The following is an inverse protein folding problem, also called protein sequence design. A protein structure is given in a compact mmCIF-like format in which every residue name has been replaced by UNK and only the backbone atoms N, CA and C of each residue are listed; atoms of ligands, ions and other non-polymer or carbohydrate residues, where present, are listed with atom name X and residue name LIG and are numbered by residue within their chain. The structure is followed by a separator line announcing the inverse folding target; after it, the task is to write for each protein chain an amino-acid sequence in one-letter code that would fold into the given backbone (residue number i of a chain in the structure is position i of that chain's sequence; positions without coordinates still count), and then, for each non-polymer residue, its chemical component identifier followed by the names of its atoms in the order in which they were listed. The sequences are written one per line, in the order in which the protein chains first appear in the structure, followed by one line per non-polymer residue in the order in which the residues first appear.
data_IF_839292995085
#
_entry.id   IF_839292995085
#
_cell.length_a   1.000
_cell.length_b   1.000
_cell.length_c   1.000
_cell.angle_alpha   90.00
_cell.angle_beta   90.00
_cell.angle_gamma   90.00
#
_symmetry.space_group_name_H-M   'P 1'
#
loop_
_entity.id
_entity.type
_entity.pdbx_description
1 polymer ?
#
# COMPACT_ATOMS: atom_id res chain seq x y z
N UNK A 1 11.74 3.24 -5.52
CA UNK A 1 12.37 2.74 -4.07
C UNK A 1 13.42 2.38 -4.08
N UNK A 2 14.70 1.61 -5.64
CA UNK A 2 15.89 1.67 -6.10
C UNK A 2 16.74 3.31 -5.39
N UNK A 3 16.25 3.58 -5.97
CA UNK A 3 16.95 5.71 -6.10
C UNK A 3 17.01 6.13 -4.14
N UNK A 4 15.74 5.47 -3.56
CA UNK A 4 15.49 6.02 -2.33
C UNK A 4 16.49 4.81 -1.21
N UNK A 5 16.19 3.66 -0.85
CA UNK A 5 16.90 2.52 -0.45
C UNK A 5 16.95 1.50 -0.83
N UNK A 6 18.13 0.96 -1.54
CA UNK A 6 18.26 -0.43 -1.66
C UNK A 6 17.92 -1.40 -0.38
N UNK A 7 17.86 -1.06 0.35
CA UNK A 7 17.97 -2.10 1.48
C UNK A 7 16.29 -2.31 1.47
N UNK A 8 15.44 -0.96 1.21
CA UNK A 8 13.92 -1.55 1.26
C UNK A 8 13.52 -2.50 0.08
N UNK A 9 13.80 -2.23 -1.32
CA UNK A 9 13.82 -3.34 -2.28
C UNK A 9 14.02 -4.71 -1.61
N UNK A 10 15.05 -4.60 -1.15
CA UNK A 10 15.90 -6.13 -0.69
C UNK A 10 14.49 -7.08 0.27
N UNK A 11 14.38 -5.91 1.58
CA UNK A 11 13.53 -6.44 2.73
C UNK A 11 11.73 -6.54 2.17
N UNK A 12 11.51 -5.91 0.74
CA UNK A 12 10.44 -6.28 0.47
C UNK A 12 10.23 -7.38 -0.26
N UNK A 13 11.50 -7.88 -1.13
CA UNK A 13 11.58 -9.31 -1.73
C UNK A 13 11.75 -10.26 -0.72
N UNK A 14 12.38 -10.30 0.01
CA UNK A 14 13.25 -11.72 0.85
C UNK A 14 12.37 -11.32 1.82
N UNK A 15 11.51 -10.76 2.45
CA UNK A 15 10.94 -11.34 4.12
C UNK A 15 9.58 -10.27 4.17
N UNK A 16 8.45 -11.08 4.45
CA UNK A 16 7.40 -10.68 4.96
C UNK A 16 6.87 -10.59 6.48
N UNK A 17 7.86 -11.23 7.51
CA UNK A 17 7.66 -11.77 8.51
C UNK A 17 7.38 -10.44 9.17
N UNK A 18 8.30 -9.41 9.64
CA UNK A 18 8.11 -7.92 10.67
C UNK A 18 7.64 -6.77 9.78
N UNK A 19 6.59 -6.83 8.80
CA UNK A 19 6.41 -5.60 8.07
C UNK A 19 5.14 -4.82 8.99
N UNK A 20 5.08 -3.62 9.30
CA UNK A 20 3.78 -3.10 9.59
C UNK A 20 2.97 -3.28 8.86
N UNK A 21 1.43 -3.87 9.49
CA UNK A 21 0.50 -4.27 8.64
C UNK A 21 0.08 -3.49 7.88
N UNK A 22 -0.33 -3.50 6.39
CA UNK A 22 -0.76 -2.48 5.39
C UNK A 22 -2.27 -1.67 5.99
N UNK A 23 -2.10 0.01 5.83
CA UNK A 23 -2.90 0.34 6.13
C UNK A 23 -4.12 0.04 5.51
N UNK A 24 -5.82 0.70 6.29
CA UNK A 24 -7.10 0.46 5.58
C UNK A 24 -7.16 1.04 3.95
N UNK A 25 -5.99 1.91 3.53
CA UNK A 25 -6.15 1.82 2.55
C UNK A 25 -6.05 1.04 1.63
N UNK A 26 -5.11 0.30 1.82
CA UNK A 26 -4.43 -0.62 0.88
C UNK A 26 -5.51 -1.54 0.34
N UNK A 27 -6.34 -2.09 1.35
CA UNK A 27 -7.45 -2.84 1.40
C UNK A 27 -8.39 -2.50 0.80
N UNK A 28 -8.79 -1.35 0.85
CA UNK A 28 -9.96 -0.79 -0.20
C UNK A 28 -9.55 -0.61 -1.72
N UNK A 29 -8.24 -0.26 -1.92
CA UNK A 29 -7.60 -0.07 -3.06
C UNK A 29 -7.52 -1.80 -3.64
N UNK A 30 -7.04 -2.51 -2.95
CA UNK A 30 -7.62 -4.38 -4.05
C UNK A 30 -8.45 -4.68 -4.31
N UNK A 31 -9.71 -4.53 -2.29
CA UNK A 31 -10.91 -4.81 -3.53
C UNK A 31 -11.88 -3.85 -4.79
N UNK A 32 -10.58 -2.21 -4.34
CA UNK A 32 -11.42 -1.54 -6.22
C UNK A 32 -11.16 -1.84 -7.40
N UNK A 33 -9.81 -2.64 -7.26
CA UNK A 33 -9.03 -3.24 -8.22
C UNK A 33 -9.53 -4.67 -8.65
N UNK A 34 -10.06 -5.47 -7.53
CA UNK A 34 -10.27 -6.70 -7.97
C UNK A 34 -12.03 -6.68 -8.33
N UNK A 35 -12.57 -5.40 -8.14
CA UNK A 35 -14.03 -5.40 -8.31
C UNK A 35 -14.06 -4.79 -9.60
N UNK A 36 -13.05 -3.69 -10.35
CA UNK A 36 -13.20 -3.80 -11.80
C UNK A 36 -12.75 -4.74 -12.42
N UNK A 37 -11.55 -5.50 -12.52
CA UNK A 37 -11.26 -6.91 -12.90
C UNK A 37 -12.50 -6.97 -12.90
N UNK A 38 -13.02 -7.85 -12.17
CA UNK A 38 -14.55 -8.76 -12.52
C UNK A 38 -15.56 -8.22 -13.31
N UNK A 39 -15.50 -7.09 -13.06
CA UNK A 39 -16.74 -6.07 -13.89
C UNK A 39 -16.45 -5.74 -15.68
N UNK A 40 -14.58 -5.73 -15.63
CA UNK A 40 -14.43 -5.55 -17.16
C UNK A 40 -14.47 -7.06 -17.69
N UNK A 41 -14.20 -8.21 -16.80
CA UNK A 41 -14.36 -9.25 -17.28
C UNK A 41 -15.27 -10.00 -17.97
N UNK A 42 -16.53 -10.03 -16.85
CA UNK A 42 -17.80 -10.68 -17.13
C UNK A 42 -18.95 -9.49 -17.24
N UNK A 43 -18.70 -7.72 -17.40
CA UNK A 43 -19.64 -7.65 -18.29
C UNK A 43 -20.97 -6.75 -17.14
N UNK A 44 -20.66 -7.00 -16.15
CA UNK A 44 -22.08 -6.40 -15.59
C UNK A 44 -22.33 -5.26 -15.71
N UNK A 45 -23.83 -4.98 -15.86
CA UNK A 45 -24.70 -3.34 -15.46
C UNK A 45 -23.71 -2.55 -14.26
N UNK A 46 -22.91 -1.63 -14.33
CA UNK A 46 -22.37 -0.69 -12.89
C UNK A 46 -23.48 -0.76 -11.86
N UNK A 47 -25.08 -0.77 -12.30
CA UNK A 47 -26.00 -0.55 -11.25
C UNK A 47 -26.48 -1.72 -10.77
N UNK A 48 -26.16 -3.07 -10.98
CA UNK A 48 -26.93 -4.50 -10.41
C UNK A 48 -25.59 -5.14 -9.17
N UNK A 49 -25.61 -4.93 -8.13
CA UNK A 49 -24.90 -5.92 -7.15
C UNK A 49 -23.10 -5.60 -7.45
N UNK A 50 -22.97 -4.15 -7.51
CA UNK A 50 -21.51 -3.96 -8.02
C UNK A 50 -21.74 -3.45 -6.08
N UNK A 51 -21.89 -2.89 -5.36
CA UNK A 51 -21.73 -3.14 -3.78
C UNK A 51 -21.50 -4.16 -3.23
N UNK A 52 -22.70 -5.28 -3.53
CA UNK A 52 -22.15 -6.49 -3.13
C UNK A 52 -20.90 -7.25 -3.08
N UNK A 53 -20.36 -6.81 -5.04
CA UNK A 53 -19.70 -7.44 -5.29
C UNK A 53 -18.47 -6.66 -4.63
N UNK A 54 -17.84 -5.42 -4.46
CA UNK A 54 -17.57 -5.01 -3.81
C UNK A 54 -17.56 -4.74 -2.19
N UNK A 55 -18.10 -5.35 -1.56
CA UNK A 55 -18.37 -5.49 -0.23
C UNK A 55 -17.75 -7.03 -0.30
N UNK A 56 -17.96 -7.96 -0.98
CA UNK A 56 -17.46 -9.62 -0.92
C UNK A 56 -15.73 -9.44 -1.33
N UNK A 57 -15.25 -8.90 -2.16
CA UNK A 57 -14.31 -8.52 -2.66
C UNK A 57 -13.16 -7.66 -1.07
N UNK A 58 -14.06 -6.86 -0.42
CA UNK A 58 -13.46 -5.71 0.46
C UNK A 58 -13.38 -6.64 2.22
N UNK A 59 -14.03 -7.39 1.92
CA UNK A 59 -14.29 -8.56 2.82
C UNK A 59 -13.14 -9.58 2.82
N UNK A 60 -13.03 -10.30 1.49
CA UNK A 60 -11.54 -11.18 0.94
C UNK A 60 -10.58 -10.60 1.17
N UNK A 61 -10.06 -9.45 0.85
CA UNK A 61 -8.69 -8.97 1.35
C UNK A 61 -8.60 -8.51 2.79
N UNK A 62 -9.65 -7.95 3.50
CA UNK A 62 -9.67 -8.17 4.93
C UNK A 62 -9.07 -9.40 5.69
N UNK A 63 -9.77 -9.79 5.35
CA UNK A 63 -9.45 -11.34 5.80
C UNK A 63 -8.14 -12.04 5.51
N UNK A 64 -7.75 -12.13 4.12
CA UNK A 64 -6.11 -12.12 3.67
C UNK A 64 -5.28 -11.52 4.36
N UNK A 65 -5.37 -10.22 5.01
CA UNK A 65 -4.95 -8.79 5.51
C UNK A 65 -4.58 -9.48 6.84
N UNK A 66 -5.22 -10.41 7.33
CA UNK A 66 -5.95 -10.53 8.92
C UNK A 66 -4.91 -11.78 8.66
N UNK A 67 -4.67 -12.76 8.36
CA UNK A 67 -3.26 -13.97 8.21
C UNK A 67 -2.30 -13.17 8.39
N UNK A 68 -1.74 -12.09 8.33
CA UNK A 68 -0.30 -11.66 8.42
C UNK A 68 -0.53 -10.03 9.62
N UNK A 69 -2.08 -9.86 9.90
CA UNK A 69 -1.73 -9.06 11.26
C UNK A 69 -2.85 -9.56 12.32
N UNK A 70 -2.36 -10.73 13.51
CA UNK A 70 -2.94 -10.58 14.82
C UNK A 70 -3.70 -9.49 14.95
N UNK A 71 -3.37 -8.37 15.59
CA UNK A 71 -4.48 -7.19 15.41
C UNK A 71 -5.76 -7.21 14.58
N UNK A 72 -5.23 -7.14 13.46
CA UNK A 72 -6.85 -7.31 12.46
C UNK A 72 -7.73 -8.59 12.73
N UNK A 73 -6.84 -9.41 12.86
CA UNK A 73 -7.42 -10.82 12.87
C UNK A 73 -8.03 -10.70 14.13
N UNK A 74 -7.88 -10.55 15.10
CA UNK A 74 -8.57 -10.36 16.27
C UNK A 74 -9.92 -9.48 16.26
N UNK A 75 -9.59 -8.12 15.97
CA UNK A 75 -10.59 -7.51 15.33
C UNK A 75 -12.05 -7.88 14.51
N UNK A 76 -11.66 -8.48 13.20
CA UNK A 76 -12.46 -9.12 12.43
C UNK A 76 -13.34 -10.52 13.38
N UNK A 77 -12.63 -10.53 14.25
CA UNK A 77 -13.56 -11.77 14.85
C UNK A 77 -14.25 -11.13 15.98
N UNK A 78 -13.85 -10.58 16.61
CA UNK A 78 -14.16 -10.12 18.28
C UNK A 78 -15.23 -8.71 17.72
N UNK A 79 -15.16 -7.99 17.00
CA UNK A 79 -15.97 -6.48 16.56
C UNK A 79 -16.46 -7.09 15.19
N UNK A 80 -16.32 -7.40 14.11
CA UNK A 80 -16.57 -7.53 12.50
C UNK A 80 -16.27 -6.93 11.99
N UNK A 81 -16.49 -6.86 10.91
CA UNK A 81 -16.16 -5.96 9.37
C UNK A 81 -16.34 -4.74 9.80
N UNK A 82 -17.37 -4.00 10.49
CA UNK A 82 -17.89 -2.80 10.56
C UNK A 82 -17.12 -1.88 11.08
N UNK A 83 -16.03 -2.62 12.22
CA UNK A 83 -15.03 -1.97 12.63
C UNK A 83 -14.04 -1.07 12.21
N UNK A 84 -13.83 -1.83 10.99
CA UNK A 84 -12.74 -1.56 10.21
C UNK A 84 -12.30 -0.65 9.00
N UNK A 85 -14.10 -0.34 8.32
CA UNK A 85 -14.45 0.52 7.34
C UNK A 85 -15.38 1.48 7.52
N UNK A 86 -15.78 2.82 7.10
CA UNK A 86 -16.48 3.54 7.21
C UNK A 86 -17.57 3.65 5.90
N UNK A 87 -18.70 3.94 6.32
CA UNK A 87 -19.77 3.82 5.14
C UNK A 87 -19.23 5.14 3.86
N UNK A 88 -18.41 6.15 4.12
CA UNK A 88 -18.33 6.99 3.71
C UNK A 88 -17.53 6.85 2.63
N UNK A 89 -15.90 6.14 3.05
CA UNK A 89 -15.18 5.45 2.51
C UNK A 89 -16.08 4.12 1.23
N UNK A 90 -16.93 3.60 1.73
CA UNK A 90 -17.80 2.43 0.87
C UNK A 90 -18.28 3.25 -0.78
N UNK A 91 -18.68 4.44 -0.15
CA UNK A 91 -19.30 5.10 -0.87
C UNK A 91 -18.63 6.30 -1.71
N UNK A 92 -17.63 6.47 -1.31
CA UNK A 92 -16.53 7.12 -2.34
C UNK A 92 -16.15 5.89 -3.57
N UNK A 93 -15.83 4.81 -2.61
CA UNK A 93 -14.95 3.43 -4.14
C UNK A 93 -16.23 3.22 -4.96
N UNK A 94 -17.90 3.18 -4.20
CA UNK A 94 -18.48 3.13 -5.48
C UNK A 94 -18.87 4.29 -6.43
N UNK A 95 -18.77 5.31 -6.02
CA UNK A 95 -18.83 6.20 -6.92
C UNK A 95 -17.25 6.21 -7.96
N UNK A 96 -16.17 5.91 -7.26
CA UNK A 96 -15.10 5.78 -8.18
C UNK A 96 -15.23 4.52 -9.08
N UNK A 97 -16.05 3.33 -8.72
CA UNK A 97 -16.24 1.88 -9.83
C UNK A 97 -17.01 2.98 -10.69
N UNK A 98 -18.24 3.52 -10.32
CA UNK A 98 -19.15 4.07 -11.60
C UNK A 98 -18.70 4.76 -12.64
N UNK A 99 -17.69 5.72 -12.36
CA UNK A 99 -16.57 6.05 -13.18
C UNK A 99 -15.71 5.77 -13.99
N UNK A 100 -15.14 4.51 -13.37
CA UNK A 100 -14.39 4.15 -14.30
C UNK A 100 -15.46 2.85 -15.12
N UNK A 101 -16.23 2.54 -14.68
CA UNK A 101 -16.95 1.74 -15.95
C UNK A 101 -17.77 2.22 -16.58
N UNK A 102 -18.20 3.56 -16.18
CA UNK A 102 -19.02 4.45 -17.32
C UNK A 102 -17.96 5.25 -18.58
N UNK A 103 -16.89 4.86 -18.39
CA UNK A 103 -15.25 5.31 -19.13
C UNK A 103 -14.70 3.90 -19.82
N UNK A 104 -15.10 3.01 -19.22
CA UNK A 104 -14.34 1.61 -19.98
C UNK A 104 -15.34 0.49 -20.32
N UNK A 105 -16.49 0.26 -19.79
CA UNK A 105 -17.27 -0.37 -20.41
C UNK A 105 -17.51 -0.97 -21.73
N UNK A 106 -17.70 0.62 -22.25
CA UNK A 106 -17.97 0.77 -23.66
C UNK A 106 -17.13 0.22 -25.00
N UNK A 107 -15.48 0.13 -24.25
CA UNK A 107 -14.49 -0.38 -24.64
C UNK A 107 -14.84 -2.20 -25.08
N UNK A 108 -14.87 -3.01 -24.22
CA UNK A 108 -15.68 -4.34 -24.52
C UNK A 108 -16.77 -4.64 -25.47
N UNK A 109 -17.34 -3.27 -25.72
CA UNK A 109 -18.67 -4.05 -26.98
C UNK A 109 -17.44 -3.56 -28.50
N UNK A 110 -16.81 -2.99 -28.61
CA UNK A 110 -15.97 -2.74 -29.23
C UNK A 110 -14.59 -3.94 -29.71
N UNK A 111 -14.31 -4.60 -28.80
CA UNK A 111 -13.50 -5.51 -29.23
C UNK A 111 -13.93 -7.28 -29.53
N UNK A 112 -15.30 -7.39 -29.11
CA UNK A 112 -15.97 -7.91 -29.77
C UNK A 112 -16.49 -8.75 -30.94
N UNK A 113 -16.62 -7.74 -31.93
CA UNK A 113 -17.18 -7.70 -33.32
C UNK A 113 -16.43 -7.71 -34.08
N UNK A 114 -14.86 -7.99 -34.16
CA UNK A 114 -13.72 -8.29 -35.34
C UNK A 114 -13.17 -9.09 -35.33
N UNK A 115 -13.65 -10.49 -36.22
CA UNK A 115 -13.06 -11.81 -36.33
C UNK A 115 -11.95 -11.70 -37.66
N UNK A 116 -10.90 -11.96 -36.78
CA UNK A 116 -9.67 -12.55 -37.49
C UNK A 116 -8.49 -13.16 -37.15
N UNK A 117 -7.62 -13.93 -37.31
CA UNK A 117 -7.07 -15.13 -36.39
C UNK A 117 -5.95 -14.41 -36.26
N UNK A 118 -5.29 -13.26 -36.60
CA UNK A 118 -4.35 -12.69 -36.21
C UNK A 118 -4.52 -11.80 -34.54
N UNK A 119 -5.93 -10.91 -34.81
CA UNK A 119 -7.06 -10.50 -34.06
C UNK A 119 -6.83 -10.91 -32.47
N UNK A 120 -6.89 -12.48 -32.91
CA UNK A 120 -7.42 -13.46 -31.97
C UNK A 120 -6.36 -13.73 -31.23
N UNK A 121 -4.90 -13.80 -31.11
CA UNK A 121 -3.82 -13.88 -30.71
C UNK A 121 -3.36 -12.36 -29.80
N UNK A 122 -3.60 -11.20 -30.36
CA UNK A 122 -3.61 -9.69 -29.68
C UNK A 122 -4.52 -10.01 -28.88
N UNK A 123 -6.17 -10.39 -29.17
CA UNK A 123 -7.12 -10.09 -27.76
C UNK A 123 -6.59 -11.04 -26.33
N UNK A 124 -6.18 -12.03 -26.96
CA UNK A 124 -5.52 -12.97 -25.80
C UNK A 124 -4.42 -11.95 -24.98
N UNK A 125 -3.78 -11.33 -25.33
CA UNK A 125 -2.73 -10.57 -24.42
C UNK A 125 -3.02 -9.69 -23.80
N UNK A 126 -4.18 -8.72 -24.53
CA UNK A 126 -4.94 -7.36 -23.71
C UNK A 126 -6.02 -7.91 -23.11
N UNK A 127 -6.61 -7.22 -21.94
CA UNK A 127 -7.07 -7.53 -21.08
C UNK A 127 -7.26 -6.49 -19.50
N UNK A 128 -7.74 -7.11 -18.28
CA UNK A 128 -7.18 -7.07 -16.93
C UNK A 128 -6.67 -8.03 -16.47
N UNK A 129 -5.55 -7.26 -15.50
CA UNK A 129 -4.62 -8.15 -14.88
C UNK A 129 -3.56 -9.27 -15.51
N UNK A 130 -3.36 -8.50 -16.83
CA UNK A 130 -2.27 -8.95 -17.57
C UNK A 130 -0.36 -9.40 -17.04
N UNK A 131 -0.08 -9.77 -16.87
CA UNK A 131 0.97 -9.87 -16.74
C UNK A 131 2.41 -9.83 -18.22
N UNK A 132 2.92 -9.24 -17.94
CA UNK A 132 4.14 -8.39 -19.08
C UNK A 132 5.58 -9.33 -18.65
N UNK A 133 6.48 -9.73 -19.25
CA UNK A 133 7.79 -9.83 -18.75
C UNK A 133 8.93 -9.35 -19.70
N UNK A 134 9.48 -8.76 -19.50
CA UNK A 134 10.92 -8.61 -20.34
C UNK A 134 11.79 -9.41 -19.44
N UNK A 135 12.00 -10.70 -20.42
CA UNK A 135 13.41 -10.96 -19.62
C UNK A 135 14.43 -10.97 -19.57
N UNK A 136 15.00 -10.02 -20.90
CA UNK A 136 16.11 -9.71 -21.09
C UNK A 136 16.48 -8.64 -19.87
N UNK A 137 15.63 -8.07 -19.53
CA UNK A 137 15.91 -6.80 -18.33
C UNK A 137 15.56 -7.88 -17.01
N UNK A 138 15.06 -8.73 -17.18
CA UNK A 138 14.30 -9.60 -16.08
C UNK A 138 13.12 -8.37 -15.13
N UNK A 139 12.45 -7.90 -15.73
CA UNK A 139 11.58 -7.20 -15.77
C UNK A 139 10.13 -8.01 -15.51
N UNK A 140 9.28 -8.08 -14.35
CA UNK A 140 7.77 -8.26 -15.33
C UNK A 140 7.23 -7.22 -14.51
N UNK A 141 5.84 -7.33 -14.89
CA UNK A 141 4.68 -6.89 -13.97
C UNK A 141 3.40 -6.99 -14.50
N UNK A 142 2.12 -6.92 -13.69
CA UNK A 142 0.78 -7.18 -13.77
C UNK A 142 0.64 -5.41 -14.28
N UNK A 143 -0.15 -5.63 -15.32
CA UNK A 143 -0.88 -4.42 -15.72
C UNK A 143 -2.35 -4.49 -15.50
N UNK A 144 -3.12 -3.68 -14.19
CA UNK A 144 -4.28 -3.29 -13.95
C UNK A 144 -5.61 -3.67 -15.48
N UNK A 145 -5.01 -2.99 -16.28
CA UNK A 145 -6.02 -2.97 -17.96
C UNK A 145 -5.17 -2.51 -19.02
N UNK A 146 -5.21 -3.00 -20.14
CA UNK A 146 -4.50 -2.60 -21.06
C UNK A 146 -5.64 -3.62 -22.17
N UNK A 147 -6.01 -2.34 -23.05
CA UNK A 147 -7.06 -2.49 -24.25
C UNK A 147 -6.33 -2.03 -25.78
N UNK A 148 -6.73 -2.29 -26.84
CA UNK A 148 -6.61 -1.36 -27.89
C UNK A 148 -7.61 -0.90 -28.32
N UNK A 149 -8.15 0.33 -28.82
CA UNK A 149 -8.89 1.40 -29.29
C UNK A 149 -9.43 1.08 -30.82
N UNK A 150 -10.03 1.93 -30.95
CA UNK A 150 -10.45 1.76 -32.68
C UNK A 150 -9.65 2.21 -33.59
N UNK A 151 -8.62 2.86 -33.50
CA UNK A 151 -7.51 3.70 -34.09
C UNK A 151 -6.21 2.66 -34.21
N UNK A 152 -6.44 1.46 -33.55
CA UNK A 152 -4.94 0.86 -32.98
C UNK A 152 -4.27 1.02 -32.01
N UNK A 153 -4.84 2.14 -31.63
CA UNK A 153 -3.92 2.49 -30.19
C UNK A 153 -3.72 1.80 -29.18
N UNK A 154 -2.77 1.43 -28.28
CA UNK A 154 -2.65 0.68 -27.14
C UNK A 154 -3.58 1.41 -26.13
N UNK A 155 -4.10 1.35 -25.02
CA UNK A 155 -3.98 2.12 -23.94
C UNK A 155 -3.66 1.23 -22.78
N UNK A 156 -3.00 1.82 -21.72
CA UNK A 156 -2.15 1.21 -21.01
C UNK A 156 -2.58 2.05 -19.20
N UNK A 157 -3.51 0.93 -18.64
CA UNK A 157 -4.19 2.23 -17.79
C UNK A 157 -4.21 1.50 -16.14
N UNK A 158 -3.33 2.14 -15.40
CA UNK A 158 -3.43 1.81 -13.89
C UNK A 158 -3.95 2.65 -12.94
N UNK A 159 -5.27 1.71 -12.25
CA UNK A 159 -6.01 2.41 -11.69
C UNK A 159 -5.58 2.72 -9.60
N UNK A 160 -5.73 3.80 -9.27
CA UNK A 160 -5.38 4.04 -8.08
C UNK A 160 -6.45 4.83 -7.21
N UNK A 161 -6.99 3.74 -5.83
CA UNK A 161 -7.56 4.30 -5.08
C UNK A 161 -7.80 6.01 -4.31
N UNK A 162 -7.12 6.67 -5.01
CA UNK A 162 -6.68 7.80 -3.84
C UNK A 162 -5.83 8.86 -5.20
N UNK A 163 -5.59 9.95 -4.85
CA UNK A 163 -5.08 10.68 -5.31
C UNK A 163 -3.98 10.56 -6.33
N UNK A 164 -3.85 10.71 -7.46
CA UNK A 164 -2.94 10.80 -8.69
C UNK A 164 -1.83 11.65 -8.23
N UNK A 165 -2.18 13.05 -8.12
CA UNK A 165 -0.95 14.39 -8.06
C UNK A 165 -0.11 14.38 -6.79
N UNK A 166 0.71 14.79 -6.67
CA UNK A 166 1.21 15.59 -5.62
C UNK A 166 1.08 17.08 -5.27
N UNK A 167 1.60 17.76 -4.31
CA UNK A 167 1.24 19.39 -3.80
C UNK A 167 1.79 20.14 -5.01
N UNK A 168 2.53 19.81 -5.93
CA UNK A 168 3.15 20.51 -6.90
C UNK A 168 1.72 20.36 -8.22
N UNK A 169 1.16 19.58 -8.39
CA UNK A 169 0.31 19.27 -9.12
C UNK A 169 0.94 18.39 -10.47
N UNK A 170 1.76 17.83 -9.76
CA UNK A 170 2.72 16.78 -11.44
C UNK A 170 2.04 15.36 -10.47
N UNK A 171 2.01 14.56 -11.55
CA UNK A 171 2.24 13.06 -11.06
C UNK A 171 3.09 12.52 -10.37
N UNK A 172 2.57 11.81 -8.96
CA UNK A 172 3.64 11.33 -8.18
C UNK A 172 4.55 10.18 -9.14
N UNK A 173 5.47 10.29 -8.43
CA UNK A 173 7.20 10.00 -8.86
C UNK A 173 6.62 8.29 -8.97
N UNK A 174 6.07 7.81 -8.05
CA UNK A 174 5.93 6.20 -7.73
C UNK A 174 5.00 6.13 -9.18
N UNK A 175 4.09 6.45 -9.33
CA UNK A 175 2.98 6.22 -10.43
C UNK A 175 3.40 6.67 -11.87
N UNK A 176 4.19 7.31 -11.79
CA UNK A 176 5.46 7.82 -12.98
C UNK A 176 6.44 7.00 -13.80
N UNK A 177 6.62 5.95 -12.72
CA UNK A 177 7.87 5.50 -12.92
C UNK A 177 6.90 3.74 -13.21
N UNK A 178 6.18 3.30 -12.64
CA UNK A 178 4.60 2.49 -12.57
C UNK A 178 4.41 2.35 -13.78
N UNK A 179 3.83 3.40 -14.11
CA UNK A 179 3.38 3.06 -15.29
C UNK A 179 4.25 3.48 -16.99
N UNK A 180 5.02 4.02 -16.77
CA UNK A 180 6.53 4.02 -17.73
C UNK A 180 7.30 2.92 -17.64
N UNK A 181 7.45 1.77 -16.76
CA UNK A 181 7.57 0.60 -16.64
C UNK A 181 6.67 -0.24 -17.27
N UNK A 182 5.65 -0.45 -17.33
CA UNK A 182 4.40 -0.81 -17.94
C UNK A 182 4.31 -0.46 -19.26
N UNK A 183 4.63 0.73 -19.74
CA UNK A 183 4.92 1.39 -21.26
C UNK A 183 5.84 0.33 -21.91
N UNK A 184 7.20 0.35 -21.49
CA UNK A 184 8.21 -0.49 -21.59
C UNK A 184 7.86 -1.57 -22.07
N UNK A 185 7.40 -2.46 -20.76
CA UNK A 185 6.97 -4.07 -21.14
C UNK A 185 6.18 -4.18 -22.20
N UNK A 186 4.97 -3.52 -22.59
CA UNK A 186 3.85 -3.63 -23.57
C UNK A 186 4.62 -3.10 -24.90
N UNK A 187 5.62 -2.27 -24.95
CA UNK A 187 6.08 -1.85 -26.24
C UNK A 187 7.26 -2.94 -26.34
N UNK A 188 7.87 -3.52 -25.83
CA UNK A 188 8.49 -5.36 -26.20
C UNK A 188 7.66 -6.57 -26.83
N UNK A 189 6.40 -6.24 -27.14
CA UNK A 189 5.05 -7.08 -27.20
C UNK A 189 4.46 -6.61 -28.30
N UNK A 190 4.16 -5.07 -28.31
CA UNK A 190 3.52 -4.39 -29.66
C UNK A 190 4.23 -3.33 -30.06
N UNK A 191 5.57 -3.77 -30.86
CA UNK A 191 6.65 -2.62 -31.28
C UNK A 191 5.84 -1.49 -32.71
N UNK A 192 4.96 -2.54 -32.86
CA UNK A 192 4.47 -1.20 -34.06
C UNK A 192 3.33 -0.61 -33.88
N UNK A 193 2.64 -0.22 -32.15
CA UNK A 193 1.36 0.31 -32.03
C UNK A 193 2.00 1.22 -31.21
N UNK A 194 1.18 2.37 -31.55
CA UNK A 194 1.22 3.62 -30.85
C UNK A 194 0.63 3.31 -28.96
N UNK A 195 1.15 3.80 -28.26
CA UNK A 195 0.84 3.39 -26.61
C UNK A 195 0.56 4.54 -25.70
N UNK A 196 -0.37 4.69 -24.99
CA UNK A 196 -0.98 5.33 -24.19
C UNK A 196 -0.84 5.17 -22.78
N UNK A 197 0.20 5.89 -22.21
CA UNK A 197 -0.10 5.76 -20.35
C UNK A 197 -0.98 6.37 -19.76
N UNK A 198 -1.91 5.42 -19.05
CA UNK A 198 -3.27 6.14 -18.32
C UNK A 198 -3.16 5.83 -16.30
N UNK A 199 -2.94 7.12 -16.22
CA UNK A 199 -3.27 6.89 -14.33
C UNK A 199 -4.38 7.17 -13.92
N UNK A 200 -5.68 6.55 -13.44
CA UNK A 200 -6.87 6.96 -13.25
C UNK A 200 -7.23 6.57 -11.57
N UNK A 201 -7.13 8.09 -10.92
CA UNK A 201 -6.86 8.26 -9.63
C UNK A 201 -8.92 8.37 -9.40
N UNK A 202 -9.09 8.17 -8.33
CA UNK A 202 -10.41 8.55 -7.95
C UNK A 202 -11.38 9.61 -8.30
N UNK A 203 -10.58 10.75 -8.43
CA UNK A 203 -11.29 12.34 -8.71
C UNK A 203 -10.58 12.80 -10.42
N UNK A 204 -9.22 11.88 -10.25
CA UNK A 204 -8.24 12.54 -11.44
C UNK A 204 -7.59 11.83 -12.19
N UNK A 205 -7.18 12.35 -13.57
CA UNK A 205 -6.58 10.94 -14.54
C UNK A 205 -5.47 12.35 -15.29
N UNK A 206 -4.61 10.94 -14.95
CA UNK A 206 -3.38 11.38 -16.15
C UNK A 206 -3.03 10.65 -17.16
N UNK A 207 -2.54 11.34 -18.51
CA UNK A 207 -2.15 10.20 -19.68
C UNK A 207 -0.93 11.49 -20.41
N UNK A 208 -0.01 10.60 -21.09
CA UNK A 208 0.92 10.53 -21.75
C UNK A 208 1.50 9.25 -22.79
N UNK A 209 1.79 9.82 -23.86
CA UNK A 209 1.91 8.60 -25.16
C UNK A 209 3.73 8.16 -24.82
N UNK A 210 3.25 7.05 -25.06
CA UNK A 210 5.07 6.22 -24.36
C UNK A 210 5.46 6.54 -25.81
N UNK A 211 6.97 7.02 -25.94
CA UNK A 211 7.50 7.16 -26.99
C UNK A 211 9.48 6.60 -26.66
N UNK A 212 9.88 6.86 -27.58
CA UNK A 212 11.13 6.13 -27.88
C UNK A 212 11.93 6.65 -27.00
N UNK A 213 11.97 8.21 -26.59
CA UNK A 213 12.99 8.59 -25.66
C UNK A 213 12.68 8.31 -24.55
N UNK A 214 11.13 8.15 -23.92
CA UNK A 214 11.20 7.35 -22.49
C UNK A 214 11.70 6.18 -22.81
N UNK A 215 10.98 5.16 -23.60
CA UNK A 215 11.93 3.48 -23.64
C UNK A 215 13.17 3.62 -23.07
N UNK A 216 14.34 4.94 -23.88
CA UNK A 216 15.57 4.71 -23.79
C UNK A 216 16.02 5.16 -22.54
N UNK A 217 15.64 6.42 -22.17
CA UNK A 217 15.89 6.89 -20.27
C UNK A 217 15.38 5.39 -19.61
N UNK A 218 14.13 4.75 -19.83
CA UNK A 218 14.08 3.68 -18.69
C UNK A 218 15.23 2.32 -18.40
N UNK A 219 15.27 1.56 -20.06
CA UNK A 219 16.33 0.63 -20.13
C UNK A 219 18.05 1.59 -20.04
N UNK A 220 18.04 2.30 -19.87
CA UNK A 220 19.51 2.63 -19.51
C UNK A 220 19.29 2.91 -18.07
N UNK A 221 18.61 3.34 -17.44
CA UNK A 221 18.14 3.42 -15.72
C UNK A 221 18.06 2.07 -15.50
N UNK A 222 17.33 1.14 -15.75
CA UNK A 222 17.81 -0.43 -15.50
C UNK A 222 19.21 -1.14 -15.63
N UNK A 223 19.75 -0.77 -16.92
CA UNK A 223 21.04 -1.43 -16.99
C UNK A 223 21.96 -0.02 -15.89
N UNK A 224 22.17 0.60 -15.52
CA UNK A 224 22.69 1.14 -14.25
C UNK A 224 22.14 0.66 -12.69
N UNK A 225 21.00 0.51 -12.97
CA UNK A 225 20.63 -0.45 -11.51
C UNK A 225 21.21 -1.85 -11.78
N UNK A 226 20.81 -2.77 -12.25
CA UNK A 226 21.96 -3.82 -12.88
C UNK A 226 23.36 -3.86 -12.40
N UNK A 227 23.91 -3.10 -13.11
CA UNK A 227 25.27 -2.91 -12.38
C UNK A 227 25.39 -2.50 -11.27
N UNK A 228 24.58 -1.55 -10.35
CA UNK A 228 24.98 -1.57 -9.20
C UNK A 228 24.79 -2.22 -7.86
N UNK A 229 23.96 -3.36 -8.20
CA UNK A 229 23.14 -4.72 -7.92
C UNK A 229 23.83 -5.90 -8.48
N UNK A 230 25.15 -6.25 -8.87
CA UNK A 230 25.38 -7.78 -9.13
C UNK A 230 24.91 -8.62 -8.44
N UNK A 231 24.03 -9.55 -9.37
CA UNK A 231 23.66 -11.10 -8.86
C UNK A 231 24.77 -11.65 -8.02
N UNK A 232 24.39 -12.03 -6.62
CA UNK A 232 25.62 -13.32 -5.83
C UNK A 232 26.42 -12.37 -5.46
N UNK A 233 26.63 -10.93 -4.73
CA UNK A 233 27.57 -10.55 -4.22
C UNK A 233 26.46 -10.59 -2.25
N UNK A 234 27.47 -11.30 -1.39
CA UNK A 234 26.77 -10.90 0.06
C UNK A 234 27.08 -9.29 0.27
N UNK A 235 25.83 -8.66 0.47
CA UNK A 235 25.87 -7.24 0.87
C UNK A 235 25.60 -7.76 2.67
N UNK A 236 26.56 -6.57 3.05
CA UNK A 236 25.84 -6.34 4.67
C UNK A 236 24.89 -5.58 4.33
N UNK A 237 23.42 -6.37 5.34
CA UNK A 237 21.97 -5.68 5.07
C UNK A 237 22.25 -3.75 5.69
N UNK A 238 23.28 -3.49 6.23
CA UNK A 238 23.33 -2.37 6.73
C UNK A 238 23.97 -1.28 5.79
N UNK A 239 24.97 -1.93 5.17
CA UNK A 239 25.31 -1.04 3.51
C UNK A 239 24.64 -0.45 2.76
N UNK A 240 23.60 -1.40 2.91
CA UNK A 240 22.32 -0.90 1.44
C UNK A 240 21.81 0.30 2.14
N UNK A 241 21.08 0.17 3.81
CA UNK A 241 20.32 0.96 4.30
C UNK A 241 20.41 2.48 3.77
N UNK A 242 20.04 3.33 3.33
CA UNK A 242 20.12 5.24 3.60
C UNK A 242 19.01 5.66 4.11
N UNK A 243 19.57 6.51 5.24
CA UNK A 243 18.35 7.22 5.83
C UNK A 243 18.49 8.40 5.29
N UNK A 244 16.32 8.74 5.01
CA UNK A 244 16.21 9.81 4.38
C UNK A 244 14.75 10.08 4.73
N UNK A 245 14.23 11.33 4.03
CA UNK A 245 12.25 11.82 4.30
C UNK A 245 11.93 10.68 4.01
N UNK A 246 12.03 9.29 2.96
CA UNK A 246 11.36 8.23 3.08
C UNK A 246 10.93 7.04 3.78
N UNK A 247 12.04 6.97 4.91
CA UNK A 247 12.43 6.84 6.25
C UNK A 247 10.29 6.37 6.70
N UNK A 248 10.19 7.62 6.92
CA UNK A 248 9.13 8.06 7.86
C UNK A 248 7.59 6.68 7.30
N UNK A 249 7.53 6.49 5.73
CA UNK A 249 6.67 5.86 5.29
C UNK A 249 7.49 4.19 4.43
N UNK A 250 8.64 4.38 4.96
CA UNK A 250 9.04 2.98 4.34
C UNK A 250 8.29 1.93 5.17
N UNK A 251 7.95 1.00 4.14
CA UNK A 251 7.08 -0.54 4.94
C UNK A 251 8.73 -1.57 5.66
N UNK A 252 9.63 -1.89 5.71
CA UNK A 252 10.42 -2.10 6.04
C UNK A 252 11.29 -1.72 7.05
N UNK A 253 11.09 -0.62 7.88
CA UNK A 253 11.89 0.50 8.83
C UNK A 253 11.55 -0.50 10.01
N UNK A 254 10.41 -1.38 9.91
CA UNK A 254 10.93 -1.89 11.21
C UNK A 254 11.68 -3.24 11.39
N UNK A 255 12.13 -3.66 10.15
CA UNK A 255 13.06 -4.59 9.96
C UNK A 255 14.94 -4.08 9.58
N UNK A 256 14.70 -2.46 9.79
CA UNK A 256 15.78 -2.00 9.33
C UNK A 256 16.98 -1.18 10.44
N UNK A 257 17.90 -2.28 10.82
CA UNK A 257 18.47 -1.54 12.03
C UNK A 257 19.14 -0.38 12.11
N UNK A 258 19.77 0.50 11.03
CA UNK A 258 19.57 2.09 11.12
C UNK A 258 18.39 2.38 11.68
N UNK A 259 17.39 2.30 11.59
CA UNK A 259 16.31 3.35 11.81
C UNK A 259 15.69 2.81 12.87
N UNK A 260 15.82 1.35 13.53
CA UNK A 260 15.36 1.00 14.63
C UNK A 260 16.71 1.65 15.53
N UNK A 261 17.74 1.76 15.49
CA UNK A 261 18.73 2.20 16.49
C UNK A 261 18.92 4.14 16.63
N UNK A 262 18.32 4.67 15.76
CA UNK A 262 18.01 5.67 15.50
C UNK A 262 16.64 6.00 16.59
N UNK A 263 15.32 5.32 16.75
CA UNK A 263 14.21 4.91 17.18
C UNK A 263 14.41 4.74 18.98
N UNK A 264 15.50 3.83 18.74
CA UNK A 264 16.23 3.10 20.25
C UNK A 264 17.00 4.62 20.67
N UNK A 265 17.36 5.38 20.14
CA UNK A 265 18.52 6.10 21.12
C UNK A 265 18.09 7.42 21.06
N UNK A 266 16.79 7.81 20.30
CA UNK A 266 16.03 9.13 20.01
C UNK A 266 16.78 9.67 19.16
N UNK A 267 16.29 10.97 18.76
CA UNK A 267 16.81 11.78 17.56
C UNK A 267 17.45 13.02 18.03
N UNK A 268 18.69 12.71 17.49
CA UNK A 268 19.79 14.44 17.77
C UNK A 268 18.46 15.50 16.79
N UNK A 269 18.41 16.62 17.11
CA UNK A 269 17.80 17.65 16.30
C UNK A 269 17.51 17.05 14.49
N UNK A 270 18.69 16.62 14.21
CA UNK A 270 18.88 16.47 12.70
C UNK A 270 18.01 15.35 12.32
N UNK A 271 17.85 14.17 13.01
CA UNK A 271 17.03 13.43 12.76
C UNK A 271 15.06 12.81 13.23
N UNK A 272 14.87 14.03 13.48
CA UNK A 272 13.25 13.76 13.92
C UNK A 272 12.70 14.12 12.46
N UNK A 273 12.99 14.40 11.23
CA UNK A 273 12.15 14.17 10.05
C UNK A 273 12.85 13.19 9.87
N UNK A 274 13.45 12.26 9.60
CA UNK A 274 13.53 10.57 9.54
C UNK A 274 12.80 9.98 9.94
N UNK A 275 12.35 9.96 11.30
CA UNK A 275 11.11 9.12 12.17
C UNK A 275 9.32 9.31 11.78
N UNK A 276 8.63 8.52 11.47
CA UNK A 276 7.10 8.44 11.70
C UNK A 276 7.35 9.01 13.10
N UNK A 277 6.08 10.25 12.41
CA UNK A 277 5.63 10.29 13.99
C UNK A 277 4.61 9.21 14.78
N UNK A 278 4.15 8.16 13.94
CA UNK A 278 3.59 7.19 14.48
C UNK A 278 4.33 5.86 14.85
N UNK A 279 5.52 6.46 15.35
CA UNK A 279 6.62 5.31 15.62
C UNK A 279 7.14 5.68 17.05
N UNK A 280 6.90 4.53 17.78
CA UNK A 280 7.80 5.09 19.45
C UNK A 280 8.92 3.61 19.41
N UNK A 281 9.63 4.37 20.41
CA UNK A 281 10.15 3.01 21.64
C UNK A 281 10.09 3.36 22.71
N UNK A 282 10.15 2.40 23.73
CA UNK A 282 9.63 3.12 25.07
C UNK A 282 9.43 2.07 26.31
N UNK A 283 10.03 2.57 27.35
CA UNK A 283 9.89 1.51 28.33
C UNK A 283 8.52 1.58 28.88
N UNK A 284 7.78 0.52 29.19
CA UNK A 284 6.61 0.17 29.81
C UNK A 284 6.44 0.88 31.64
N UNK A 285 5.57 1.76 31.79
CA UNK A 285 6.17 2.46 33.35
C UNK A 285 4.33 1.95 33.64
N UNK A 286 3.39 1.72 32.98
CA UNK A 286 2.15 1.34 33.40
C UNK A 286 1.67 0.66 32.88
N UNK A 287 0.32 -0.67 33.27
CA UNK A 287 -0.50 -1.24 32.63
C UNK A 287 -1.89 -1.57 32.89
N UNK A 288 -3.00 -0.87 32.32
CA UNK A 288 -4.15 -0.75 32.50
C UNK A 288 -4.75 -1.78 32.06
N UNK A 289 -5.52 -3.00 32.54
CA UNK A 289 -6.27 -4.18 31.91
C UNK A 289 -7.47 -3.82 32.43
N UNK A 290 -8.32 -3.60 30.99
CA UNK A 290 -10.02 -3.44 31.19
C UNK A 290 -10.23 -4.89 30.88
N UNK A 291 -11.61 -5.72 30.55
CA UNK A 291 -11.57 -7.17 30.21
C UNK A 291 -11.29 -7.61 28.39
N UNK A 292 -11.38 -6.69 28.07
CA UNK A 292 -10.94 -7.24 26.43
C UNK A 292 -9.21 -6.41 25.93
N UNK A 293 -9.23 -5.63 26.83
CA UNK A 293 -7.61 -4.48 26.27
C UNK A 293 -6.90 -4.64 27.08
N UNK A 294 -5.63 -3.71 26.75
CA UNK A 294 -4.61 -3.38 27.47
C UNK A 294 -4.70 -1.87 26.99
N UNK A 295 -4.00 -1.21 27.82
CA UNK A 295 -3.54 -0.10 27.83
C UNK A 295 -2.62 0.44 28.51
N UNK A 296 -1.55 1.20 27.81
CA UNK A 296 0.14 0.60 27.89
C UNK A 296 0.29 2.57 28.17
N UNK A 297 1.08 2.79 29.59
CA UNK A 297 1.78 4.40 29.88
C UNK A 297 3.52 3.82 29.13
N UNK A 298 3.79 4.24 28.31
CA UNK A 298 5.27 4.07 27.81
C UNK A 298 5.88 5.55 27.63
N UNK A 299 7.34 5.54 28.76
CA UNK A 299 8.14 6.29 28.90
C UNK A 299 8.67 6.21 27.35
N UNK A 300 9.06 7.35 26.54
CA UNK A 300 9.67 7.51 25.38
C UNK A 300 10.78 7.83 25.46
N UNK A 301 12.21 7.27 24.72
CA UNK A 301 13.67 7.80 24.63
C UNK A 301 13.35 8.99 24.89
N UNK A 302 12.92 10.00 24.60
CA UNK A 302 12.89 11.32 24.39
C UNK A 302 12.50 12.16 25.66
N UNK A 303 11.81 10.99 26.66
CA UNK A 303 11.23 10.88 28.09
C UNK A 303 9.99 12.00 28.20
N UNK A 304 9.26 11.59 26.63
CA UNK A 304 7.94 11.78 26.48
C UNK A 304 7.02 10.40 27.09
N UNK A 305 5.99 10.69 27.85
CA UNK A 305 4.97 10.07 28.72
C UNK A 305 4.26 9.70 27.57
N UNK A 306 3.36 8.81 26.77
CA UNK A 306 2.50 8.75 26.07
C UNK A 306 1.52 7.36 26.53
N UNK A 307 0.04 7.41 25.88
CA UNK A 307 -0.55 6.30 26.87
C UNK A 307 -0.66 5.48 24.95
N UNK A 308 -0.79 4.07 25.21
CA UNK A 308 -0.95 3.40 23.92
C UNK A 308 -2.16 2.30 24.54
N UNK A 309 -3.83 2.77 23.83
CA UNK A 309 -4.74 2.14 24.30
C UNK A 309 -4.49 1.51 22.82
N UNK A 310 -6.33 0.35 23.19
CA UNK A 310 -6.80 -0.67 21.53
C UNK A 310 -5.58 -1.74 21.85
N UNK A 311 -4.70 -2.47 22.80
CA UNK A 311 -3.95 -3.24 22.86
C UNK A 311 -5.01 -5.00 23.29
N UNK A 312 -5.24 -6.02 22.67
CA UNK A 312 -6.28 -7.09 22.68
C UNK A 312 -5.41 -7.99 23.67
N UNK A 313 -6.01 -8.17 24.93
CA UNK A 313 -5.24 -8.60 26.63
C UNK A 313 -4.92 -10.04 25.64
N UNK A 314 -5.85 -10.97 24.80
CA UNK A 314 -5.41 -12.10 24.49
C UNK A 314 -4.14 -12.62 23.54
N UNK A 315 -3.69 -11.02 23.04
CA UNK A 315 -2.50 -11.23 21.82
C UNK A 315 -1.19 -10.73 22.49
N UNK A 316 -1.09 -10.06 23.74
CA UNK A 316 -0.65 -9.14 24.26
C UNK A 316 -0.51 -9.77 25.95
N UNK A 317 -0.13 -11.09 26.15
CA UNK A 317 -0.08 -11.74 27.60
C UNK A 317 0.96 -11.09 28.25
N UNK A 318 2.73 -11.30 27.62
CA UNK A 318 3.91 -11.09 28.26
C UNK A 318 3.86 -10.01 27.98
N UNK A 319 3.32 -9.07 28.35
CA UNK A 319 3.81 -7.23 29.37
C UNK A 319 4.18 -7.19 30.45
N UNK A 320 5.09 -7.17 30.63
CA UNK A 320 5.00 -6.43 32.30
C UNK A 320 5.99 -5.14 32.10
N UNK A 321 5.92 -4.32 33.31
CA UNK A 321 6.43 -3.09 33.63
C UNK A 321 8.04 -3.26 33.66
N UNK A 322 8.56 -1.97 33.20
CA UNK A 322 10.27 -1.77 33.20
C UNK A 322 10.71 -2.44 31.22
N UNK A 323 9.79 -3.49 30.67
CA UNK A 323 10.03 -4.04 29.65
C UNK A 323 10.17 -2.90 28.73
N UNK A 324 10.94 -2.61 27.44
CA UNK A 324 10.76 -2.23 26.38
C UNK A 324 10.52 -2.58 25.29
N UNK A 325 9.42 -1.96 24.47
CA UNK A 325 9.38 -2.44 23.68
C UNK A 325 8.99 -0.83 22.31
N UNK A 326 9.23 -1.80 20.91
CA UNK A 326 8.91 -0.85 19.85
C UNK A 326 7.14 -1.09 19.29
N UNK A 327 6.98 0.07 18.97
CA UNK A 327 5.50 0.06 17.96
C UNK A 327 5.61 1.06 16.53
N UNK A 328 5.13 0.38 15.92
CA UNK A 328 5.23 1.25 14.60
C UNK A 328 3.97 1.37 13.91
N UNK A 329 3.52 2.75 13.45
CA UNK A 329 2.12 2.60 12.62
C UNK A 329 0.73 3.29 14.22
N UNK A 330 1.59 3.52 15.53
CA UNK A 330 0.28 4.19 15.90
C UNK A 330 0.04 5.16 15.47
N UNK A 331 -1.64 5.39 15.66
CA UNK A 331 -2.29 6.64 15.30
C UNK A 331 -2.57 7.31 16.34
N UNK A 332 -2.51 9.03 15.97
CA UNK A 332 -2.50 9.56 17.38
C UNK A 332 -4.08 9.70 17.74
N UNK A 333 -4.77 9.33 19.03
CA UNK A 333 -6.48 9.49 18.70
C UNK A 333 -7.08 11.21 18.53
N UNK A 334 -8.06 11.10 17.58
CA UNK A 334 -8.61 12.30 17.36
C UNK A 334 -10.15 11.87 18.38
N UNK A 335 -10.08 12.81 18.84
CA UNK A 335 -11.40 12.98 19.75
C UNK A 335 -12.67 12.12 19.02
N UNK A 336 -12.82 12.90 17.62
CA UNK A 336 -13.98 12.42 16.81
C UNK A 336 -13.81 10.75 16.58
N UNK A 337 -12.75 10.40 16.33
CA UNK A 337 -12.47 8.67 16.20
C UNK A 337 -13.09 8.55 17.30
N UNK A 338 -12.85 8.58 18.62
CA UNK A 338 -13.62 7.95 20.06
C UNK A 338 -14.97 7.42 20.01
N UNK A 339 -15.92 8.23 19.16
CA UNK A 339 -17.67 7.62 18.77
C UNK A 339 -17.82 6.45 17.98
N UNK A 340 -16.60 6.18 17.46
CA UNK A 340 -16.37 4.84 16.75
C UNK A 340 -16.11 3.64 17.52
N UNK A 341 -15.42 3.52 18.58
CA UNK A 341 -14.48 2.45 19.35
C UNK A 341 -15.09 2.88 20.97
N UNK A 342 -16.33 2.17 21.41
CA UNK A 342 -16.49 2.38 23.01
C UNK A 342 -15.35 1.44 23.56
N UNK A 343 -14.71 1.99 24.23
CA UNK A 343 -13.35 1.94 24.82
C UNK A 343 -13.48 2.89 26.21
N UNK A 344 -14.08 2.30 27.19
CA UNK A 344 -14.22 2.86 29.09
C UNK A 344 -12.63 3.48 28.92
N UNK A 345 -12.21 4.63 28.88
CA UNK A 345 -11.28 4.90 29.92
C UNK A 345 -11.57 5.56 30.73
N UNK A 346 -10.72 4.83 31.84
CA UNK A 346 -10.88 5.40 33.49
C UNK A 346 -10.46 6.63 33.83
N UNK A 347 -8.70 7.03 33.14
CA UNK A 347 -8.78 7.81 33.15
C UNK A 347 -8.03 9.02 32.50
N UNK A 348 -8.78 9.97 31.95
CA UNK A 348 -8.72 11.36 30.56
C UNK A 348 -7.59 11.78 31.14
N UNK A 349 -6.39 11.85 31.16
CA UNK A 349 -5.04 12.97 31.53
C UNK A 349 -5.10 13.88 30.21
N UNK A 350 -5.59 15.17 30.17
CA UNK A 350 -5.39 15.83 28.77
C UNK A 350 -4.04 16.05 28.66
N UNK A 351 -2.98 16.11 29.17
CA UNK A 351 -1.58 15.97 29.18
C UNK A 351 -0.65 14.95 28.74
N UNK A 352 -1.57 13.91 28.40
CA UNK A 352 -0.54 12.43 28.27
C UNK A 352 -1.10 12.28 26.60
N UNK A 353 -0.03 12.10 25.75
CA UNK A 353 -0.76 12.01 24.36
C UNK A 353 -1.40 10.60 24.13
N UNK A 354 -2.73 10.30 23.82
CA UNK A 354 -2.96 8.77 23.23
C UNK A 354 -2.61 8.73 22.44
N UNK A 355 -2.11 7.28 21.62
CA UNK A 355 -2.53 6.80 20.69
C UNK A 355 -2.87 5.47 20.58
N UNK A 356 -3.44 5.03 19.09
CA UNK A 356 -4.14 3.63 19.37
C UNK A 356 -3.11 2.71 18.56
N UNK A 357 -3.37 1.51 18.89
CA UNK A 357 -2.40 0.35 18.55
C UNK A 357 -3.24 -0.19 17.26
N UNK A 358 -4.33 -0.19 16.64
CA UNK A 358 -5.51 -0.97 15.99
C UNK A 358 -4.34 -1.45 14.62
N UNK A 359 -3.49 -0.66 13.85
CA UNK A 359 -2.74 -1.35 12.78
C UNK A 359 -1.20 -1.09 13.47
N UNK A 360 -1.01 -1.30 14.58
CA UNK A 360 0.66 -1.19 14.77
C UNK A 360 0.94 -2.49 14.83
N UNK A 361 2.28 -2.32 14.92
CA UNK A 361 3.22 -3.78 14.47
C UNK A 361 4.05 -3.14 16.12
N UNK A 362 3.90 -4.26 17.20
CA UNK A 362 4.41 -4.06 18.96
C UNK A 362 5.51 -5.20 18.61
N UNK A 363 6.66 -4.87 18.51
CA UNK A 363 7.78 -5.98 19.00
C UNK A 363 8.18 -5.48 20.31
N UNK A 364 8.50 -6.84 21.10
CA UNK A 364 8.74 -6.80 22.36
C UNK A 364 10.32 -7.37 22.62
N UNK A 365 10.72 -6.22 23.30
CA UNK A 365 12.54 -5.90 23.26
C UNK A 365 12.42 -6.56 24.75
N UNK A 366 13.61 -7.76 25.00
CA UNK A 366 14.31 -8.48 25.37
C UNK A 366 15.36 -7.37 26.31
#
# INVERSE_FOLDING_TARGET
LLDECELNYFLQTESSENQPPSGQHSFFGTAIHSTIEHLLIYGHSPDQGTKELFLEKLTKALIKAGESSPLLSWTLKKRGMSSVYDNVRIIGALQQLKKIMSKYAIVKFATQQSGSSKKEALKNQLGSEKTFEIKALDIYGNIDFCFQDANNVIHIVDFKSGKIFDVDNRLKKEYEIQISLYGLMVSEHFSEHEIILEVQGSSDQWSLPFDINLKNILTRKIDQYKQKMPLGVEFSIDSLAKLGDHCSVCRSRSSCTKYFDILKHGSSSDHHKLLSKSDLYGEILEIHSTEDFIELRLKSTDNVVVSIAGLPKDIFTNLSLGMHIACFNLKFYDHEALCRFPVNFYVYRPDIPKLSAFEALILVQD
#
